data_IF_167498270488
#
_entry.id   IF_167498270488
#
_cell.length_a   1.000
_cell.length_b   1.000
_cell.length_c   1.000
_cell.angle_alpha   90.00
_cell.angle_beta   90.00
_cell.angle_gamma   90.00
#
_symmetry.space_group_name_H-M   'P 1'
#
loop_
_entity.id
_entity.type
_entity.pdbx_description
1 polymer ?
#
# COMPACT_ATOMS: atom_id res chain seq x y z
N UNK A 1 4.17 -19.12 48.58
CA UNK A 1 4.40 -19.52 47.60
C UNK A 1 5.04 -19.38 46.35
N UNK A 2 5.35 -18.32 45.85
CA UNK A 2 5.52 -18.26 44.11
C UNK A 2 5.62 -19.01 42.96
N UNK A 3 4.07 -18.84 42.46
CA UNK A 3 4.20 -19.99 41.36
C UNK A 3 4.23 -19.15 40.47
N UNK A 4 5.95 -19.45 39.68
CA UNK A 4 6.63 -19.39 37.94
C UNK A 4 5.63 -19.62 37.05
N UNK A 5 4.60 -19.47 36.87
CA UNK A 5 3.66 -19.43 35.76
C UNK A 5 4.69 -18.98 34.36
N UNK A 6 5.34 -20.47 34.10
CA UNK A 6 6.32 -20.43 33.18
C UNK A 6 5.43 -19.93 31.95
N UNK A 7 5.70 -18.81 31.40
CA UNK A 7 5.50 -18.28 30.46
C UNK A 7 5.68 -18.76 29.11
N UNK A 8 4.99 -19.79 28.78
CA UNK A 8 5.41 -20.65 27.48
C UNK A 8 5.24 -19.61 26.00
N UNK A 9 6.70 -20.26 25.49
CA UNK A 9 7.07 -19.27 24.45
C UNK A 9 6.31 -19.43 23.03
N UNK A 10 5.34 -20.17 22.94
CA UNK A 10 4.07 -20.53 22.05
C UNK A 10 3.09 -19.80 22.57
N UNK A 11 2.46 -19.15 23.71
CA UNK A 11 1.60 -18.79 23.28
C UNK A 11 1.75 -17.31 24.00
N UNK A 12 3.44 -16.67 23.64
CA UNK A 12 4.36 -15.48 23.17
C UNK A 12 3.96 -15.38 21.50
N UNK A 13 4.32 -16.21 21.08
CA UNK A 13 4.19 -16.43 19.68
C UNK A 13 3.24 -16.20 19.42
N UNK A 14 2.31 -17.11 19.62
CA UNK A 14 0.71 -16.90 19.34
C UNK A 14 0.22 -15.10 19.23
N UNK A 15 0.28 -14.96 20.81
CA UNK A 15 -0.02 -13.49 21.05
C UNK A 15 0.75 -12.21 20.49
N UNK A 16 1.76 -12.59 19.88
CA UNK A 16 2.40 -11.36 19.27
C UNK A 16 1.97 -12.03 17.85
N UNK A 17 1.61 -12.85 17.19
CA UNK A 17 1.09 -13.06 15.75
C UNK A 17 -0.31 -12.48 15.76
N UNK A 18 -0.80 -12.59 16.99
CA UNK A 18 -2.36 -11.80 16.87
C UNK A 18 -2.41 -10.29 16.85
N UNK A 19 -1.44 -9.96 17.83
CA UNK A 19 -0.96 -8.47 18.19
C UNK A 19 -0.37 -8.13 16.32
N UNK A 20 0.23 -8.64 15.73
CA UNK A 20 0.39 -8.14 14.50
C UNK A 20 -0.45 -8.38 13.51
N UNK A 21 -1.38 -9.14 13.64
CA UNK A 21 -2.53 -8.95 12.35
C UNK A 21 -3.63 -8.34 13.32
N UNK A 22 -3.70 -7.96 14.29
CA UNK A 22 -4.91 -6.54 14.66
C UNK A 22 -4.09 -5.27 14.34
N UNK A 23 -2.79 -5.11 14.19
CA UNK A 23 -2.23 -4.13 13.45
C UNK A 23 -2.36 -3.50 12.15
N UNK A 24 -2.40 -4.51 11.50
CA UNK A 24 -2.63 -4.57 9.83
C UNK A 24 -3.72 -4.46 9.18
N UNK A 25 -5.33 -4.38 10.39
CA UNK A 25 -6.49 -3.99 9.82
C UNK A 25 -6.92 -3.44 9.62
N UNK A 26 -6.21 -2.29 10.42
CA UNK A 26 -6.64 -0.45 9.87
C UNK A 26 -6.23 0.13 8.41
N UNK A 27 -4.62 -0.17 8.28
CA UNK A 27 -4.11 -0.19 7.63
C UNK A 27 -5.12 -0.87 5.79
N UNK A 28 -5.45 -2.07 6.20
CA UNK A 28 -5.34 -2.87 5.00
C UNK A 28 -6.87 -2.37 4.66
N UNK A 29 -7.59 -2.10 5.68
CA UNK A 29 -9.48 -1.27 5.10
C UNK A 29 -9.56 0.41 4.82
N UNK A 30 -8.34 1.07 4.72
CA UNK A 30 -7.89 2.17 4.75
C UNK A 30 -7.77 1.84 2.57
N UNK A 31 -6.45 0.77 2.73
CA UNK A 31 -6.16 0.84 1.31
C UNK A 31 -6.80 0.23 0.76
N UNK A 32 -8.55 -0.57 1.24
CA UNK A 32 -9.33 -1.32 0.47
C UNK A 32 -10.58 -0.49 0.15
N UNK A 33 -10.50 0.93 0.59
CA UNK A 33 -11.49 1.85 0.56
C UNK A 33 -10.32 2.80 -0.26
N UNK A 34 -9.48 2.89 -0.46
CA UNK A 34 -8.66 3.63 -1.61
C UNK A 34 -9.03 3.09 -2.41
N UNK A 35 -8.80 1.78 -2.91
CA UNK A 35 -8.77 1.24 -3.81
C UNK A 35 -10.22 1.23 -4.91
N UNK A 36 -11.52 1.33 -3.90
CA UNK A 36 -13.09 1.49 -4.62
C UNK A 36 -12.92 2.67 -5.13
N UNK A 37 -12.34 3.59 -4.69
CA UNK A 37 -12.15 5.18 -4.94
C UNK A 37 -11.42 5.27 -6.20
N UNK A 38 -9.91 4.43 -6.59
CA UNK A 38 -9.28 4.28 -7.83
C UNK A 38 -10.01 3.43 -8.72
N UNK A 39 -10.59 2.41 -8.29
CA UNK A 39 -11.64 1.56 -9.50
C UNK A 39 -12.62 2.11 -9.81
N UNK A 40 -13.05 2.89 -9.13
CA UNK A 40 -14.27 3.85 -9.76
C UNK A 40 -14.19 4.99 -10.36
N UNK A 41 -13.05 5.84 -9.70
CA UNK A 41 -12.40 6.69 -10.83
C UNK A 41 -11.95 6.25 -12.52
N UNK A 42 -11.31 4.91 -12.36
CA UNK A 42 -10.36 4.74 -13.70
C UNK A 42 -12.40 4.00 -14.22
N UNK A 43 -13.13 3.17 -13.76
CA UNK A 43 -13.85 2.97 -14.81
C UNK A 43 -14.83 3.74 -15.35
N UNK A 44 -15.10 5.12 -14.40
CA UNK A 44 -15.87 6.18 -15.49
C UNK A 44 -14.74 7.25 -16.12
N UNK A 45 -13.49 7.09 -16.58
CA UNK A 45 -12.52 7.79 -17.76
C UNK A 45 -12.56 6.57 -18.30
N UNK A 46 -12.33 4.99 -18.31
CA UNK A 46 -13.10 4.85 -19.49
C UNK A 46 -13.85 4.77 -20.38
N UNK A 47 -15.54 4.92 -19.19
CA UNK A 47 -16.77 5.06 -19.96
C UNK A 47 -16.64 6.35 -21.00
N UNK A 48 -15.79 7.61 -20.12
CA UNK A 48 -16.09 8.86 -21.19
C UNK A 48 -15.23 8.73 -22.26
N UNK A 49 -14.33 7.77 -22.23
CA UNK A 49 -12.98 7.94 -23.08
C UNK A 49 -12.18 8.76 -22.97
N UNK A 50 -12.07 9.44 -21.54
CA UNK A 50 -11.04 9.99 -21.26
C UNK A 50 -9.35 9.56 -21.32
N UNK A 51 -9.09 9.95 -21.90
CA UNK A 51 -7.55 9.10 -22.14
C UNK A 51 -6.42 9.88 -21.24
N UNK A 52 -6.14 8.30 -20.73
CA UNK A 52 -4.89 7.89 -19.42
C UNK A 52 -3.95 7.79 -20.01
N UNK A 53 -2.54 8.79 -19.69
CA UNK A 53 -1.07 8.25 -20.58
C UNK A 53 -0.48 7.30 -19.67
N UNK A 54 0.12 6.55 -21.13
CA UNK A 54 0.77 4.91 -20.96
C UNK A 54 1.34 4.90 -19.42
N UNK A 55 2.21 6.50 -19.13
CA UNK A 55 2.83 5.74 -17.97
C UNK A 55 2.32 5.92 -16.48
N UNK A 56 0.99 6.41 -16.93
CA UNK A 56 0.23 6.34 -15.38
C UNK A 56 -0.70 5.16 -15.52
N UNK A 57 -0.95 4.35 -16.59
CA UNK A 57 -1.48 2.88 -16.49
C UNK A 57 -0.36 1.90 -16.10
N UNK A 58 0.83 2.02 -16.41
CA UNK A 58 1.86 1.25 -16.01
C UNK A 58 2.15 1.47 -14.62
N UNK A 59 1.75 2.21 -14.03
CA UNK A 59 1.99 2.71 -12.63
C UNK A 59 0.87 1.94 -11.52
N UNK A 60 -0.26 2.14 -12.16
CA UNK A 60 -0.76 1.46 -11.60
C UNK A 60 -0.78 -0.03 -11.53
N UNK A 61 -0.34 -0.62 -12.41
CA UNK A 61 -0.11 -1.94 -12.82
C UNK A 61 1.09 -2.71 -11.89
N UNK A 62 2.07 -1.25 -12.23
CA UNK A 62 3.53 -1.76 -10.65
C UNK A 62 2.92 -1.73 -9.62
N UNK A 63 1.78 -0.94 -9.27
CA UNK A 63 1.19 -1.15 -7.57
C UNK A 63 0.36 -2.28 -7.44
N UNK A 64 -0.56 -2.85 -8.81
CA UNK A 64 -0.79 -3.71 -8.77
C UNK A 64 -0.15 -5.21 -8.24
N UNK A 65 1.11 -5.34 -9.09
CA UNK A 65 2.02 -6.27 -9.12
C UNK A 65 2.50 -6.27 -7.34
N UNK A 66 3.07 -4.98 -7.22
CA UNK A 66 3.37 -5.07 -5.45
C UNK A 66 2.24 -5.53 -4.36
N UNK A 67 1.30 -5.09 -4.47
CA UNK A 67 0.07 -5.48 -3.84
C UNK A 67 -0.06 -7.19 -3.59
N UNK A 68 -0.12 -7.77 -4.96
CA UNK A 68 -0.07 -9.08 -5.01
C UNK A 68 1.22 -9.83 -4.24
N UNK A 69 2.21 -9.21 -4.10
CA UNK A 69 3.47 -9.68 -3.78
C UNK A 69 3.21 -9.72 -2.34
N UNK A 70 2.57 -8.24 -1.58
CA UNK A 70 2.40 -8.28 -0.02
C UNK A 70 0.94 -9.65 0.16
N UNK A 71 0.33 -10.01 -0.57
CA UNK A 71 -1.00 -10.79 -0.46
C UNK A 71 -0.26 -12.07 -0.16
N UNK A 72 1.09 -12.37 -1.16
CA UNK A 72 1.07 -13.79 -0.94
C UNK A 72 2.37 -13.81 0.03
N UNK A 73 3.08 -12.96 0.84
CA UNK A 73 3.81 -12.73 2.00
C UNK A 73 2.64 -12.88 3.38
N UNK A 74 1.55 -12.05 3.39
CA UNK A 74 0.78 -12.43 4.41
C UNK A 74 -0.05 -13.83 3.91
N UNK A 75 -0.58 -13.84 2.94
CA UNK A 75 -0.90 -16.04 2.63
C UNK A 75 0.33 -16.70 3.84
N UNK A 76 1.48 -16.56 3.14
CA UNK A 76 2.33 -17.42 4.00
C UNK A 76 2.78 -17.16 6.06
N UNK A 77 1.83 -16.38 5.96
CA UNK A 77 1.66 -15.95 7.73
C UNK A 77 3.70 -14.83 7.63
N UNK A 78 3.59 -14.40 6.47
CA UNK A 78 4.77 -13.06 6.88
C UNK A 78 4.47 -11.54 6.84
N UNK A 79 4.92 -11.15 7.83
CA UNK A 79 4.93 -9.41 7.47
C UNK A 79 5.59 -9.10 5.95
N UNK A 80 4.69 -8.30 5.22
CA UNK A 80 5.36 -8.53 4.04
C UNK A 80 6.63 -6.97 3.83
N UNK A 81 7.36 -6.98 4.90
CA UNK A 81 8.63 -6.11 4.81
C UNK A 81 9.57 -6.19 3.64
N UNK A 82 9.44 -7.34 3.33
CA UNK A 82 10.47 -7.61 1.43
C UNK A 82 9.37 -6.78 0.48
N UNK A 83 8.36 -5.80 0.48
CA UNK A 83 7.90 -5.59 -0.15
C UNK A 83 8.37 -4.04 0.23
N UNK A 84 8.92 -3.51 1.10
CA UNK A 84 9.18 -2.20 1.26
C UNK A 84 10.26 -1.57 -0.13
N UNK A 85 11.32 -2.07 -0.56
CA UNK A 85 11.64 -1.70 -1.82
C UNK A 85 10.97 -1.58 -3.12
N UNK A 86 10.05 -1.96 -3.35
CA UNK A 86 9.49 -2.19 -4.40
C UNK A 86 8.38 -1.37 -4.63
N UNK A 87 8.27 -1.20 -3.12
CA UNK A 87 6.21 -0.04 -2.80
C UNK A 87 7.27 1.65 -3.32
N UNK A 88 8.53 1.65 -2.77
CA UNK A 88 9.08 2.39 -2.84
C UNK A 88 9.84 2.77 -4.21
N UNK A 89 10.17 1.90 -4.96
CA UNK A 89 10.73 1.76 -6.57
C UNK A 89 9.22 2.44 -7.19
N UNK A 90 8.10 2.08 -6.85
CA UNK A 90 6.76 2.92 -7.15
C UNK A 90 6.58 4.06 -6.87
N UNK A 91 6.91 4.12 -5.61
CA UNK A 91 6.58 5.89 -4.76
C UNK A 91 7.68 6.55 -5.79
N UNK A 92 8.37 6.34 -6.04
CA UNK A 92 9.48 7.16 -6.45
C UNK A 92 9.24 7.25 -7.93
N UNK A 93 8.75 6.64 -9.24
CA UNK A 93 7.94 6.27 -10.28
C UNK A 93 6.98 7.33 -10.44
N UNK A 94 6.07 7.52 -9.38
CA UNK A 94 4.95 8.48 -9.27
C UNK A 94 5.34 9.96 -9.46
N UNK A 95 6.62 9.79 -8.74
CA UNK A 95 7.56 11.53 -8.56
C UNK A 95 7.87 11.82 -10.08
N UNK A 96 7.95 11.25 -10.96
CA UNK A 96 9.12 11.56 -12.55
C UNK A 96 7.62 11.91 -13.26
N UNK A 97 6.37 11.57 -13.05
CA UNK A 97 5.37 12.00 -13.73
C UNK A 97 5.18 13.71 -13.52
N UNK A 98 5.48 14.15 -15.37
CA UNK A 98 4.76 15.47 -15.21
C UNK A 98 3.55 16.11 -15.17
N UNK A 99 3.05 16.83 -13.93
CA UNK A 99 2.04 17.26 -13.69
C UNK A 99 1.28 18.08 -14.78
N UNK A 100 1.76 19.21 -15.08
CA UNK A 100 2.34 20.72 -16.09
C UNK A 100 0.49 20.28 -16.50
N UNK A 101 0.50 18.75 -17.47
CA UNK A 101 -0.76 18.90 -18.69
C UNK A 101 -1.25 17.71 -18.18
N UNK A 102 -1.64 17.39 -17.02
CA UNK A 102 -2.59 16.05 -16.39
C UNK A 102 -3.77 16.78 -16.31
N UNK A 103 -4.58 15.73 -17.18
CA UNK A 103 -6.11 15.75 -16.77
C UNK A 103 -6.63 15.91 -14.84
N UNK A 104 -7.69 16.49 -14.54
CA UNK A 104 -8.03 16.15 -13.30
C UNK A 104 -8.07 14.69 -13.30
N UNK A 105 -9.03 13.92 -13.88
CA UNK A 105 -8.97 12.08 -13.87
C UNK A 105 -7.88 11.67 -13.59
N UNK A 106 -6.64 12.20 -14.70
CA UNK A 106 -5.23 11.62 -14.48
C UNK A 106 -4.75 12.08 -13.03
N UNK A 107 -4.73 12.93 -12.67
CA UNK A 107 -4.09 13.88 -11.27
C UNK A 107 -4.55 12.85 -10.35
N UNK A 108 -6.03 12.92 -10.06
CA UNK A 108 -6.72 12.04 -9.31
C UNK A 108 -6.38 10.34 -9.02
N UNK A 109 -5.77 9.72 -10.37
CA UNK A 109 -5.50 8.22 -10.44
C UNK A 109 -3.96 8.26 -10.00
N UNK A 110 -3.37 9.22 -10.21
CA UNK A 110 -1.83 9.06 -9.33
C UNK A 110 -1.88 9.75 -7.61
N UNK A 111 -2.86 10.36 -7.08
CA UNK A 111 -3.18 10.78 -5.99
C UNK A 111 -3.64 9.53 -5.31
N UNK A 112 -4.42 8.66 -5.71
CA UNK A 112 -4.89 7.48 -5.06
C UNK A 112 -4.00 6.53 -4.97
N UNK A 113 -2.95 6.20 -6.15
CA UNK A 113 -2.14 5.32 -6.33
C UNK A 113 -0.96 5.53 -5.61
N UNK A 114 -0.49 7.03 -4.72
CA UNK A 114 0.53 8.20 -4.22
C UNK A 114 -0.10 7.56 -2.52
N UNK A 115 -1.64 7.18 -2.50
CA UNK A 115 -2.33 6.77 -1.00
C UNK A 115 -2.02 5.39 -0.91
N UNK A 116 -2.18 4.68 -1.44
CA UNK A 116 -2.54 3.20 -1.58
C UNK A 116 -0.85 2.38 -1.69
N UNK A 117 -0.13 3.36 -1.85
CA UNK A 117 1.40 3.05 -1.51
C UNK A 117 1.78 3.78 -0.04
N UNK A 118 1.05 4.31 0.09
CA UNK A 118 1.52 4.82 1.98
C UNK A 118 0.75 3.71 2.75
N UNK A 119 -0.39 3.32 2.26
CA UNK A 119 -1.20 2.50 3.04
C UNK A 119 0.13 1.14 3.18
N UNK A 120 0.34 0.55 1.88
CA UNK A 120 1.19 -0.56 1.52
C UNK A 120 2.58 -0.50 2.81
N UNK A 121 2.93 0.34 2.66
CA UNK A 121 4.01 0.43 3.58
C UNK A 121 3.48 0.42 4.93
N UNK A 122 2.42 1.01 5.76
CA UNK A 122 1.84 0.82 6.94
C UNK A 122 1.71 -0.60 7.22
N UNK A 123 1.21 -1.34 6.04
CA UNK A 123 0.75 -2.53 6.15
C UNK A 123 2.11 -3.36 6.27
N UNK A 124 3.17 -3.12 5.88
CA UNK A 124 4.35 -3.80 6.24
C UNK A 124 5.03 -3.57 7.73
N UNK A 125 4.51 -2.53 8.46
CA UNK A 125 4.70 -2.40 10.03
C UNK A 125 5.45 -1.11 9.83
N UNK A 126 5.49 -0.63 9.03
CA UNK A 126 6.01 1.28 9.26
C UNK A 126 4.45 2.18 10.39
N UNK A 127 5.21 3.43 10.59
CA UNK A 127 4.11 4.39 11.04
C UNK A 127 3.98 5.28 9.69
N UNK A 128 2.91 5.65 10.48
CA UNK A 128 2.61 6.86 8.91
C UNK A 128 3.82 7.33 8.54
N UNK A 129 4.16 8.44 9.71
CA UNK A 129 5.20 9.49 9.49
C UNK A 129 6.33 8.37 8.71
N UNK A 130 7.24 7.41 9.10
CA UNK A 130 7.76 7.05 8.42
C UNK A 130 7.44 6.46 7.03
N UNK A 131 6.27 5.78 6.75
CA UNK A 131 5.46 5.25 5.52
C UNK A 131 5.42 6.78 4.77
N UNK A 132 5.10 7.81 4.94
CA UNK A 132 4.76 9.00 4.50
C UNK A 132 6.07 10.04 3.56
N UNK A 133 7.14 9.29 4.23
CA UNK A 133 8.57 9.93 3.96
C UNK A 133 9.31 9.13 3.16
N UNK A 134 9.20 7.96 2.82
CA UNK A 134 9.39 6.92 1.96
C UNK A 134 8.40 7.41 0.74
N UNK A 135 7.29 7.73 0.63
CA UNK A 135 6.84 8.65 -1.07
C UNK A 135 7.35 9.84 -0.98
N UNK A 136 8.35 10.17 -2.22
CA UNK A 136 8.44 11.82 -2.65
C UNK A 136 7.31 12.37 -3.23
N UNK A 137 7.52 13.60 -2.99
CA UNK A 137 6.95 14.60 -3.56
C UNK A 137 6.73 15.30 -5.02
N UNK A 138 5.70 14.88 -5.39
CA UNK A 138 5.96 15.40 -7.12
C UNK A 138 6.57 16.53 -7.68
N UNK A 139 7.26 16.64 -8.28
CA UNK A 139 8.07 18.03 -9.00
C UNK A 139 7.36 18.42 -10.50
#
# INVERSE_FOLDING_TARGET
>A
GIALVRYSPLMRQHRDHVQAVAEIVAPLDRMLRNLRVLARRVSVAAWRQDPVPAPVVALVDQTAAVMEFCASELYARRMPERARPRITAVADATSQIDVSDLTLSTAVIIAQTRSILVDLLELTGLSYADAREQVPDMH
#
